data_IF_224602052046
#
_entry.id   IF_224602052046
#
_cell.length_a   1.000
_cell.length_b   1.000
_cell.length_c   1.000
_cell.angle_alpha   90.00
_cell.angle_beta   90.00
_cell.angle_gamma   90.00
#
_symmetry.space_group_name_H-M   'P 1'
#
loop_
_entity.id
_entity.type
_entity.pdbx_description
1 polymer ?
#
# COMPACT_ATOMS: atom_id res chain seq x y z
N UNK A 1 14.98 -13.27 -0.37
CA UNK A 1 13.49 -12.72 -0.15
C UNK A 1 13.58 -11.63 -0.06
N UNK A 2 13.71 -10.32 -1.11
CA UNK A 2 13.81 -9.27 -0.73
C UNK A 2 12.22 -8.84 -1.75
N UNK A 3 11.35 -7.64 -1.53
CA UNK A 3 9.99 -7.78 -2.30
C UNK A 3 8.99 -8.80 -2.05
N UNK A 4 8.18 -8.35 -0.52
CA UNK A 4 6.77 -8.71 -0.64
C UNK A 4 6.58 -8.06 0.64
N UNK A 5 6.76 -6.36 0.28
CA UNK A 5 5.36 -5.24 0.99
C UNK A 5 4.78 -5.65 -0.11
N UNK A 6 3.80 -4.82 0.30
CA UNK A 6 2.25 -4.48 -0.76
C UNK A 6 2.70 -4.15 -2.27
N UNK A 7 3.62 -4.72 -2.80
CA UNK A 7 3.48 -4.58 -4.03
C UNK A 7 2.57 -5.48 -5.22
N UNK A 8 1.53 -5.06 -4.50
CA UNK A 8 0.27 -5.22 -5.55
C UNK A 8 0.88 -4.07 -6.76
N UNK A 9 1.59 -4.32 -7.50
CA UNK A 9 1.91 -4.31 -8.20
C UNK A 9 1.06 -4.04 -9.21
N UNK A 10 0.19 -2.73 -9.37
CA UNK A 10 -0.47 -1.89 -10.89
C UNK A 10 0.92 -2.16 -11.47
N UNK A 11 1.55 -2.16 -11.41
CA UNK A 11 2.49 -2.72 -12.55
C UNK A 11 2.70 -4.01 -13.82
N UNK A 12 1.76 -4.72 -12.73
CA UNK A 12 1.20 -5.96 -13.60
C UNK A 12 0.03 -5.07 -14.48
N UNK A 13 -0.65 -3.77 -14.45
CA UNK A 13 -1.24 -3.02 -14.91
C UNK A 13 -0.88 -1.68 -15.75
N UNK A 14 0.36 -1.67 -15.62
CA UNK A 14 1.03 -0.16 -15.87
C UNK A 14 2.67 -1.07 -16.82
N UNK A 15 2.99 -1.33 -17.71
CA UNK A 15 3.96 -1.24 -18.58
C UNK A 15 3.52 -0.14 -19.65
N UNK A 16 4.69 0.41 -19.71
CA UNK A 16 4.56 2.19 -20.50
C UNK A 16 3.89 1.50 -22.02
N UNK A 17 4.07 0.91 -22.28
CA UNK A 17 4.21 0.30 -23.96
C UNK A 17 2.99 0.16 -24.41
N UNK A 18 1.88 -0.53 -23.71
CA UNK A 18 1.04 -1.15 -24.21
C UNK A 18 -0.73 -0.73 -23.96
N UNK A 19 -1.32 -0.49 -24.65
CA UNK A 19 -2.93 0.57 -24.46
C UNK A 19 -3.83 -0.50 -23.75
N UNK A 20 -3.29 -1.58 -23.51
CA UNK A 20 -3.74 -2.69 -22.62
C UNK A 20 -3.82 -2.64 -20.71
N UNK A 21 -2.78 -1.79 -20.70
CA UNK A 21 -2.68 -1.49 -19.41
C UNK A 21 -3.65 -0.79 -18.83
N UNK A 22 -3.94 0.60 -19.18
CA UNK A 22 -5.10 1.57 -18.79
C UNK A 22 -6.62 0.87 -18.73
N UNK A 23 -6.96 0.11 -19.80
CA UNK A 23 -8.28 -1.05 -19.48
C UNK A 23 -8.48 -1.68 -18.19
N UNK A 24 -7.08 -2.26 -17.73
CA UNK A 24 -7.38 -3.00 -16.43
C UNK A 24 -7.32 -2.16 -15.02
N UNK A 25 -6.54 -0.97 -15.11
CA UNK A 25 -7.13 0.12 -14.22
C UNK A 25 -8.28 0.48 -13.63
N UNK A 26 -8.61 1.02 -14.83
CA UNK A 26 -10.24 1.71 -15.03
C UNK A 26 -11.30 0.94 -14.27
N UNK A 27 -10.75 -0.76 -14.41
CA UNK A 27 -11.97 -1.68 -14.87
C UNK A 27 -11.99 -2.00 -12.95
N UNK A 28 -11.21 -1.93 -12.27
CA UNK A 28 -10.93 -2.08 -10.64
C UNK A 28 -11.00 -1.32 -9.77
N UNK A 29 -10.72 0.26 -10.55
CA UNK A 29 -10.87 1.82 -10.03
C UNK A 29 -11.88 1.92 -8.73
N UNK A 30 -13.24 1.41 -9.22
CA UNK A 30 -14.57 1.24 -8.61
C UNK A 30 -14.27 0.72 -7.48
N UNK A 31 -13.42 -0.50 -7.35
CA UNK A 31 -13.15 -1.65 -6.21
C UNK A 31 -12.02 -0.85 -5.13
N UNK A 32 -11.32 -0.27 -5.78
CA UNK A 32 -10.23 0.20 -5.18
C UNK A 32 -11.03 1.65 -4.18
N UNK A 33 -11.71 2.54 -5.10
CA UNK A 33 -12.33 3.76 -4.23
C UNK A 33 -13.52 3.15 -3.15
N UNK A 34 -14.32 2.06 -3.79
CA UNK A 34 -15.13 1.65 -2.33
C UNK A 34 -14.08 0.62 -1.02
N UNK A 35 -13.15 0.30 -1.62
CA UNK A 35 -11.86 0.04 -0.09
C UNK A 35 -12.19 0.93 0.55
N UNK A 36 -11.42 2.12 0.16
CA UNK A 36 -10.96 3.26 0.95
C UNK A 36 -12.29 4.02 1.65
N UNK A 37 -13.76 4.12 0.32
CA UNK A 37 -14.67 4.91 1.28
C UNK A 37 -15.43 3.93 2.06
N UNK A 38 -15.16 2.72 2.33
CA UNK A 38 -15.40 1.26 3.20
C UNK A 38 -14.20 2.00 4.22
N UNK A 39 -13.27 2.62 4.82
CA UNK A 39 -12.30 2.82 5.27
C UNK A 39 -11.83 1.22 5.69
N UNK A 40 -11.62 0.56 5.18
CA UNK A 40 -10.86 -0.67 5.17
C UNK A 40 -9.87 -0.33 4.69
N UNK A 41 -9.23 0.13 3.79
CA UNK A 41 -7.75 0.48 3.16
C UNK A 41 -7.51 1.83 2.60
N UNK A 42 -6.31 2.09 3.03
CA UNK A 42 -5.67 3.51 3.18
C UNK A 42 -4.82 3.71 1.87
N UNK A 43 -5.01 4.15 0.88
CA UNK A 43 -4.70 4.53 -0.87
C UNK A 43 -3.39 5.72 -0.53
N UNK A 44 -2.24 5.29 -0.65
CA UNK A 44 -1.08 6.65 -0.74
C UNK A 44 -0.39 6.37 -1.81
N UNK A 45 -0.46 7.82 -2.57
CA UNK A 45 -0.02 8.01 -4.13
C UNK A 45 1.00 8.88 -3.50
N UNK A 46 2.21 8.24 -4.94
CA UNK A 46 3.04 8.67 -4.99
C UNK A 46 3.06 10.14 -5.47
N UNK A 47 4.15 10.77 -5.18
CA UNK A 47 4.69 12.05 -5.24
C UNK A 47 6.05 12.06 -6.12
N UNK A 48 6.16 12.47 -7.61
CA UNK A 48 7.00 12.99 -7.94
C UNK A 48 8.12 13.71 -7.52
N UNK A 49 8.06 14.59 -6.77
CA UNK A 49 8.84 14.99 -5.79
C UNK A 49 8.33 15.52 -4.60
N UNK A 50 8.86 15.58 -3.56
CA UNK A 50 8.94 15.68 -2.06
C UNK A 50 8.94 17.06 -1.60
N UNK A 51 7.99 18.02 -2.54
CA UNK A 51 7.89 19.53 -2.50
C UNK A 51 6.47 20.14 -2.15
N UNK A 52 6.45 21.03 -1.10
CA UNK A 52 5.10 21.57 -0.45
C UNK A 52 4.57 22.37 -1.99
N UNK A 53 3.52 21.99 -1.74
CA UNK A 53 2.41 21.45 -1.21
C UNK A 53 2.32 19.87 -2.57
N UNK A 54 2.68 19.01 -1.60
CA UNK A 54 2.54 17.29 -1.75
C UNK A 54 1.00 16.50 -2.39
N UNK A 55 0.40 17.68 -2.64
CA UNK A 55 -0.86 16.96 -3.40
C UNK A 55 -0.48 17.67 -4.63
N UNK A 56 -0.36 18.76 -5.25
CA UNK A 56 0.19 19.15 -6.82
C UNK A 56 1.20 18.16 -7.29
N UNK A 57 2.30 17.49 -6.17
CA UNK A 57 2.95 16.72 -7.23
C UNK A 57 2.51 15.37 -6.95
N UNK A 58 1.70 15.17 -6.82
CA UNK A 58 1.02 13.67 -6.82
C UNK A 58 0.71 13.12 -8.07
N UNK A 59 1.03 12.01 -8.22
CA UNK A 59 0.72 11.09 -9.61
C UNK A 59 -0.33 9.85 -9.35
N UNK A 60 -1.55 10.33 -9.80
CA UNK A 60 -2.84 9.46 -9.84
C UNK A 60 -2.75 8.36 -10.13
N UNK A 61 -1.74 8.06 -10.83
CA UNK A 61 -2.05 6.79 -12.08
C UNK A 61 -1.33 5.65 -11.25
N UNK A 62 -0.47 5.77 -9.75
CA UNK A 62 0.36 4.54 -8.80
C UNK A 62 0.08 5.17 -7.31
N UNK A 63 -0.34 4.25 -6.88
CA UNK A 63 -0.56 4.58 -5.59
C UNK A 63 -0.19 2.75 -4.37
N UNK A 64 -0.35 2.97 -3.70
CA UNK A 64 0.19 1.78 -3.18
C UNK A 64 -1.27 2.24 -1.94
N UNK A 65 -1.62 0.63 -1.52
CA UNK A 65 -3.00 0.49 -1.00
C UNK A 65 -2.84 -0.59 -0.02
N UNK A 66 -2.96 0.23 1.59
CA UNK A 66 -2.48 -0.18 2.47
C UNK A 66 -3.63 -0.65 3.16
N UNK A 67 -3.42 -1.44 4.32
CA UNK A 67 -4.80 -1.98 4.94
C UNK A 67 -5.00 -0.77 6.28
N UNK A 68 -6.71 -0.80 6.70
CA UNK A 68 -6.19 0.42 7.59
C UNK A 68 -6.19 -0.12 9.03
N UNK A 69 -6.19 -1.34 9.22
CA UNK A 69 -5.92 -1.61 10.47
C UNK A 69 -4.66 -3.07 10.47
N UNK A 70 -3.57 -2.26 11.19
CA UNK A 70 -2.23 -3.56 11.21
C UNK A 70 -2.25 -4.42 12.24
N UNK A 71 -3.23 -4.27 13.29
CA UNK A 71 -3.43 -5.50 13.71
C UNK A 71 -4.45 -6.64 13.31
N UNK A 72 -5.01 -6.38 12.25
CA UNK A 72 -5.86 -7.30 11.59
C UNK A 72 -4.89 -7.53 10.02
N UNK A 73 -3.82 -6.52 9.61
CA UNK A 73 -2.80 -7.25 9.00
C UNK A 73 -1.76 -8.33 8.97
N UNK A 74 -1.57 -8.45 10.91
CA UNK A 74 -0.49 -8.60 11.23
C UNK A 74 -1.41 -10.63 11.45
N UNK A 75 -2.52 -10.50 11.55
CA UNK A 75 -3.67 -11.51 11.56
C UNK A 75 -3.48 -12.23 10.59
N UNK A 76 -3.33 -12.06 9.64
CA UNK A 76 -3.49 -12.39 8.26
C UNK A 76 -2.52 -12.92 7.71
N UNK A 77 -1.39 -12.31 8.40
CA UNK A 77 0.05 -13.36 8.20
C UNK A 77 -0.17 -14.88 8.84
N UNK A 78 0.40 -15.84 7.83
CA UNK A 78 0.57 -16.95 8.62
C UNK A 78 1.98 -16.81 8.96
N UNK A 79 2.11 -18.57 9.91
CA UNK A 79 3.92 -19.09 10.44
C UNK A 79 3.92 -18.05 11.61
N UNK A 80 3.10 -17.36 12.36
CA UNK A 80 3.61 -16.99 13.91
C UNK A 80 3.98 -15.48 13.84
N UNK A 81 3.62 -14.94 12.65
CA UNK A 81 4.22 -13.47 12.37
C UNK A 81 4.50 -12.73 13.54
N UNK A 82 3.21 -12.38 14.20
CA UNK A 82 2.94 -11.47 15.63
C UNK A 82 4.12 -11.69 16.51
N UNK A 83 4.57 -12.89 16.88
CA UNK A 83 5.36 -13.45 17.88
C UNK A 83 6.54 -12.93 17.20
N UNK A 84 6.99 -13.16 16.05
CA UNK A 84 8.09 -12.53 15.25
C UNK A 84 8.79 -11.00 15.32
N UNK A 85 7.34 -10.59 15.31
CA UNK A 85 7.56 -9.14 15.09
C UNK A 85 7.71 -8.31 16.68
N UNK A 86 7.10 -8.66 17.47
CA UNK A 86 7.49 -8.45 18.99
C UNK A 86 8.74 -9.01 19.67
N UNK A 87 9.41 -10.15 19.01
CA UNK A 87 10.97 -10.33 19.05
C UNK A 87 11.90 -9.69 18.58
N UNK A 88 11.93 -9.03 17.69
CA UNK A 88 12.28 -8.12 16.29
C UNK A 88 12.89 -9.28 15.87
N UNK A 89 12.41 -10.50 15.67
CA UNK A 89 13.10 -11.76 14.48
C UNK A 89 13.80 -11.01 13.34
N UNK A 90 15.62 -11.10 13.71
CA UNK A 90 16.19 -9.97 12.53
C UNK A 90 16.49 -11.29 11.17
N UNK A 91 15.82 -12.53 10.63
CA UNK A 91 15.61 -13.20 9.41
C UNK A 91 14.52 -12.70 8.64
N UNK A 92 12.84 -11.87 9.61
CA UNK A 92 12.52 -11.26 8.62
C UNK A 92 11.83 -10.21 8.78
N UNK A 93 11.84 -9.39 7.62
CA UNK A 93 11.53 -8.54 6.57
C UNK A 93 10.44 -8.07 7.19
N UNK A 94 10.18 -7.37 7.48
CA UNK A 94 8.78 -6.57 8.96
C UNK A 94 8.48 -5.00 7.68
N UNK A 95 8.92 -5.29 6.38
CA UNK A 95 9.05 -3.59 5.65
C UNK A 95 7.37 -3.53 5.95
N UNK A 96 7.17 -4.34 4.98
CA UNK A 96 4.89 -4.30 4.96
C UNK A 96 4.25 -3.91 6.33
N UNK A 97 4.65 -4.36 7.20
CA UNK A 97 4.23 -3.84 8.91
C UNK A 97 4.62 -2.62 9.04
N UNK A 98 5.80 -2.52 8.94
CA UNK A 98 6.65 -0.49 9.13
C UNK A 98 6.07 0.19 8.76
N UNK A 99 5.53 -0.02 7.13
CA UNK A 99 4.99 0.91 6.02
C UNK A 99 3.68 0.95 6.80
N UNK A 100 2.68 0.01 6.52
CA UNK A 100 1.02 0.18 6.88
C UNK A 100 1.14 0.90 8.15
N UNK A 101 1.69 0.71 9.46
CA UNK A 101 1.88 1.36 10.46
C UNK A 101 2.04 2.71 10.28
N UNK A 102 3.43 3.45 9.97
CA UNK A 102 3.56 5.00 9.29
C UNK A 102 2.21 5.45 8.69
N UNK A 103 1.69 4.51 7.64
CA UNK A 103 0.93 4.85 7.71
C UNK A 103 -0.68 5.25 8.21
N UNK A 104 -1.05 4.33 8.64
CA UNK A 104 -2.29 4.38 9.63
C UNK A 104 -1.96 5.46 10.49
N UNK A 105 -0.55 5.66 11.05
CA UNK A 105 -0.66 6.51 12.09
C UNK A 105 -0.73 8.30 11.35
N UNK A 106 -0.36 8.19 10.05
CA UNK A 106 -0.35 9.68 9.33
C UNK A 106 -1.67 9.84 8.96
N UNK A 107 -2.32 8.81 8.74
CA UNK A 107 -4.15 9.18 8.44
C UNK A 107 -5.20 9.63 9.52
N UNK A 108 -4.28 9.16 11.25
CA UNK A 108 -5.41 9.12 12.07
C UNK A 108 -4.47 10.92 12.45
N UNK A 109 -3.63 11.46 12.18
CA UNK A 109 -2.87 12.85 12.22
C UNK A 109 -3.73 13.66 11.42
N UNK A 110 -3.86 13.77 10.56
CA UNK A 110 -4.37 14.33 9.37
C UNK A 110 -5.75 15.35 9.82
#
# INVERSE_FOLDING_TARGET
>A
MWFISVYIQVAGLVTPNSGRANIKFSRYQNSFLWLKDAGVALPVYNVDEPTVPLLLSSSRNLFKLFMSDIGLLASLYADGIQLKILDDEPSINFGSVYENAVAQEFCAKQ
#
